data_IF_629325311084
#
_entry.id   IF_629325311084
#
_cell.length_a   1.000
_cell.length_b   1.000
_cell.length_c   1.000
_cell.angle_alpha   90.00
_cell.angle_beta   90.00
_cell.angle_gamma   90.00
#
_symmetry.space_group_name_H-M   'P 1'
#
loop_
_entity.id
_entity.type
_entity.pdbx_description
1 polymer ?
#
# COMPACT_ATOMS: atom_id res chain seq x y z
N UNK A 1 -7.13 -8.72 7.77
CA UNK A 1 -7.78 -8.03 6.58
C UNK A 1 -8.38 -6.89 6.34
N UNK A 2 -7.61 -5.97 5.47
CA UNK A 2 -8.12 -4.59 5.89
C UNK A 2 -9.42 -4.31 4.57
N UNK A 3 -10.52 -3.41 4.82
CA UNK A 3 -11.10 -2.87 3.60
C UNK A 3 -11.39 -1.43 3.42
N UNK A 4 -11.27 -0.92 2.53
CA UNK A 4 -11.60 0.47 2.02
C UNK A 4 -12.75 0.85 0.82
N UNK A 5 -13.25 1.22 1.20
CA UNK A 5 -14.75 2.09 0.50
C UNK A 5 -14.70 3.24 0.03
N UNK A 6 -14.61 3.74 -1.14
CA UNK A 6 -14.95 5.25 -1.81
C UNK A 6 -15.80 5.25 -2.59
N UNK A 7 -17.29 6.44 -2.60
CA UNK A 7 -17.86 6.94 -3.47
C UNK A 7 -18.02 8.12 -3.54
N UNK A 8 -18.09 8.81 -4.89
CA UNK A 8 -18.13 10.20 -5.19
C UNK A 8 -18.67 9.86 -6.51
N UNK A 9 -18.52 11.13 -7.22
CA UNK A 9 -19.79 11.74 -8.28
C UNK A 9 -18.62 11.05 -9.67
N UNK A 10 -17.40 10.59 -9.56
CA UNK A 10 -17.14 9.75 -10.39
C UNK A 10 -17.02 8.00 -10.61
N UNK A 11 -17.92 7.72 -9.79
CA UNK A 11 -18.13 6.66 -9.13
C UNK A 11 -17.70 5.44 -7.40
N UNK A 12 -16.93 4.42 -7.74
CA UNK A 12 -17.19 3.57 -6.60
C UNK A 12 -15.50 2.89 -6.63
N UNK A 13 -15.08 3.13 -5.37
CA UNK A 13 -13.60 2.18 -4.88
C UNK A 13 -14.70 1.30 -4.16
N UNK A 14 -13.71 -0.03 -4.21
CA UNK A 14 -13.70 -1.21 -3.25
C UNK A 14 -12.37 -1.79 -3.38
N UNK A 15 -11.22 -1.79 -2.17
CA UNK A 15 -9.69 -1.95 -2.13
C UNK A 15 -10.12 -2.84 -0.75
N UNK A 16 -9.93 -4.32 -0.97
CA UNK A 16 -9.59 -5.58 0.06
C UNK A 16 -8.30 -5.57 0.16
N UNK A 17 -6.94 -5.80 1.26
CA UNK A 17 -6.46 -5.99 1.59
C UNK A 17 -5.99 -6.78 2.66
N UNK A 18 -5.42 -8.70 2.09
CA UNK A 18 -5.64 -9.61 3.21
C UNK A 18 -3.78 -9.82 3.09
N UNK A 19 -3.20 -8.80 4.59
CA UNK A 19 -2.01 -8.48 4.59
C UNK A 19 -1.56 -9.65 5.23
N UNK A 20 0.00 -10.05 4.96
CA UNK A 20 0.64 -11.27 5.63
C UNK A 20 1.48 -10.18 6.34
N UNK A 21 1.25 -10.59 7.91
CA UNK A 21 2.25 -9.97 9.06
C UNK A 21 3.74 -10.21 8.55
N UNK A 22 4.71 -9.06 9.26
CA UNK A 22 5.80 -9.51 9.44
C UNK A 22 6.48 -10.60 9.74
N UNK A 23 7.44 -11.02 8.98
CA UNK A 23 8.52 -12.10 10.26
C UNK A 23 9.28 -11.77 11.25
N UNK A 24 9.62 -10.49 10.97
CA UNK A 24 10.57 -9.69 12.21
C UNK A 24 9.69 -9.27 12.89
N UNK A 25 8.16 -8.42 12.69
CA UNK A 25 7.40 -8.14 14.08
C UNK A 25 6.06 -8.71 13.55
N UNK A 26 5.43 -9.63 14.33
CA UNK A 26 4.08 -9.78 13.96
C UNK A 26 2.91 -9.04 13.61
N UNK A 27 2.94 -8.00 14.62
CA UNK A 27 2.17 -6.50 15.10
C UNK A 27 2.51 -5.83 14.06
N UNK A 28 3.45 -6.07 12.80
CA UNK A 28 3.46 -4.81 11.72
C UNK A 28 3.21 -5.35 10.34
N UNK A 29 2.46 -4.96 9.32
CA UNK A 29 2.32 -5.25 7.94
C UNK A 29 3.62 -5.03 7.58
N UNK A 30 3.75 -5.93 6.73
CA UNK A 30 5.30 -6.94 5.48
C UNK A 30 4.98 -5.75 4.83
N UNK A 31 3.52 -5.33 4.19
CA UNK A 31 3.17 -4.17 3.32
C UNK A 31 3.93 -2.69 3.42
N UNK A 32 3.83 -2.46 4.90
CA UNK A 32 4.52 -1.49 5.17
C UNK A 32 5.79 -1.26 5.21
N UNK A 33 6.31 -2.03 5.34
CA UNK A 33 7.66 -1.82 5.00
C UNK A 33 8.03 -1.64 3.58
N UNK A 34 7.45 -3.05 2.72
CA UNK A 34 7.37 -2.74 1.39
C UNK A 34 7.18 -0.87 0.69
N UNK A 35 6.06 -0.22 1.16
CA UNK A 35 5.69 0.96 0.62
C UNK A 35 6.78 2.09 1.01
N UNK A 36 7.41 1.53 2.30
CA UNK A 36 8.66 2.79 2.37
C UNK A 36 9.57 2.54 1.33
N UNK A 37 10.17 1.14 0.78
CA UNK A 37 10.78 1.04 0.26
C UNK A 37 10.48 1.69 -0.95
N UNK A 38 9.18 1.18 -1.56
CA UNK A 38 8.39 1.85 -2.60
C UNK A 38 9.17 3.46 -3.06
N UNK A 39 8.70 4.26 -2.01
CA UNK A 39 8.72 5.53 -1.27
C UNK A 39 10.16 6.06 -1.91
N UNK A 40 10.89 5.43 -0.59
CA UNK A 40 12.52 5.24 -1.00
C UNK A 40 12.93 5.23 -3.16
N UNK A 41 12.67 3.71 -3.58
CA UNK A 41 12.65 4.02 -5.08
C UNK A 41 12.62 5.27 -5.73
N UNK A 42 10.48 5.77 -5.63
CA UNK A 42 10.55 6.83 -6.40
C UNK A 42 11.26 8.32 -6.17
N UNK A 43 12.04 8.46 -5.11
CA UNK A 43 12.74 9.57 -4.81
C UNK A 43 14.32 9.15 -5.67
N UNK A 44 14.86 8.06 -5.93
CA UNK A 44 15.85 7.68 -6.59
C UNK A 44 15.81 7.37 -7.95
N UNK A 45 14.98 7.08 -8.47
CA UNK A 45 14.33 6.27 -9.79
C UNK A 45 13.73 7.73 -10.67
N UNK A 46 14.29 7.74 -12.21
CA UNK A 46 13.99 8.82 -12.88
C UNK A 46 12.16 8.57 -13.58
N UNK A 47 12.08 7.12 -13.29
CA UNK A 47 10.07 6.44 -13.45
C UNK A 47 9.71 6.34 -12.23
N UNK A 48 7.91 7.20 -12.15
CA UNK A 48 7.51 7.11 -10.73
C UNK A 48 6.54 6.54 -11.65
N UNK A 49 5.72 5.44 -11.11
CA UNK A 49 4.52 4.76 -11.15
C UNK A 49 3.42 4.91 -9.73
N UNK A 50 2.64 5.76 -10.53
CA UNK A 50 1.40 6.31 -9.35
C UNK A 50 2.34 7.77 -9.07
N UNK A 51 1.36 8.63 -7.95
CA UNK A 51 1.50 10.11 -7.63
C UNK A 51 2.51 10.03 -6.75
#
# INVERSE_FOLDING_TARGET
>A
VHEIEAKGKFGKLFVRVENVPSTANPKTSYLAALSAIATLKSISHPIRVGT
#
